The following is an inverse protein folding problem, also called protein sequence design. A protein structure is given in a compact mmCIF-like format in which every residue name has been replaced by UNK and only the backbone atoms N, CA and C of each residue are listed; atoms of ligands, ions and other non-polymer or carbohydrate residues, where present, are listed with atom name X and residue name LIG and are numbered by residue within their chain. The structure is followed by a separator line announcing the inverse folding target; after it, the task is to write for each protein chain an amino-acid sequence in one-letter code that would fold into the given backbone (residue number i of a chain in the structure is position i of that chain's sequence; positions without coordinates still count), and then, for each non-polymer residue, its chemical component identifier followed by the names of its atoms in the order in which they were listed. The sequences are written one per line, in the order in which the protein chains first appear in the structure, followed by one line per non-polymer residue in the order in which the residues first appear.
data_IF_502910052114
#
_entry.id   IF_502910052114
#
_cell.length_a   1.000
_cell.length_b   1.000
_cell.length_c   1.000
_cell.angle_alpha   90.00
_cell.angle_beta   90.00
_cell.angle_gamma   90.00
#
_symmetry.space_group_name_H-M   'P 1'
#
loop_
_entity.id
_entity.type
_entity.pdbx_description
1 polymer ?
#
# COMPACT_ATOMS: atom_id res chain seq x y z
N UNK A 1 -0.95 -1.67 3.29
CA UNK A 1 -0.59 0.25 3.84
C UNK A 1 -0.11 -0.01 5.36
N UNK A 2 0.99 0.56 5.48
CA UNK A 2 1.83 1.01 6.77
C UNK A 2 2.06 2.42 6.91
N UNK A 3 1.32 3.24 8.12
CA UNK A 3 1.92 4.26 8.09
C UNK A 3 3.42 4.35 9.30
N UNK A 4 4.44 4.77 8.91
CA UNK A 4 5.50 5.40 9.49
C UNK A 4 5.55 6.99 9.99
N UNK A 5 4.75 7.55 10.82
CA UNK A 5 4.59 8.49 11.53
C UNK A 5 5.97 8.87 12.50
N UNK A 6 7.00 9.29 11.87
CA UNK A 6 8.58 9.61 12.14
C UNK A 6 8.74 10.53 13.38
N UNK A 7 9.38 9.83 14.26
CA UNK A 7 9.54 11.01 15.27
C UNK A 7 11.38 10.77 15.88
N UNK A 8 11.33 11.73 16.77
CA UNK A 8 12.68 11.65 17.16
C UNK A 8 13.54 10.21 17.40
N UNK A 9 14.63 9.87 16.74
CA UNK A 9 15.69 8.70 16.71
C UNK A 9 16.65 8.59 17.56
N UNK A 10 17.56 7.42 17.61
CA UNK A 10 17.67 6.38 17.49
C UNK A 10 17.21 6.01 18.39
N UNK A 11 16.58 4.33 18.58
CA UNK A 11 16.01 3.47 19.90
C UNK A 11 14.66 4.51 20.43
N UNK A 12 14.81 4.55 21.61
CA UNK A 12 13.76 5.05 22.77
C UNK A 12 13.64 6.67 21.70
N UNK A 13 14.73 7.27 21.49
CA UNK A 13 14.81 9.06 20.97
C UNK A 13 13.95 9.83 21.70
N UNK A 14 13.00 10.63 20.68
CA UNK A 14 12.32 11.31 21.48
C UNK A 14 10.74 11.36 20.91
N UNK A 15 10.19 10.69 22.07
CA UNK A 15 8.48 10.30 21.45
C UNK A 15 7.64 11.60 20.97
N UNK A 16 7.87 12.82 21.42
CA UNK A 16 6.74 14.06 21.59
C UNK A 16 7.90 15.24 20.76
N UNK A 17 9.07 14.48 19.89
CA UNK A 17 9.78 15.50 18.76
C UNK A 17 9.51 14.85 17.11
N UNK A 18 9.32 16.12 16.60
CA UNK A 18 9.35 15.67 15.05
C UNK A 18 10.61 15.17 14.24
N UNK A 19 11.07 14.39 13.90
CA UNK A 19 12.22 14.45 13.17
C UNK A 19 11.61 13.21 11.57
N UNK A 20 12.69 13.56 10.65
CA UNK A 20 12.39 12.70 9.43
C UNK A 20 13.71 11.53 8.92
N UNK A 21 13.88 10.94 9.63
CA UNK A 21 15.27 10.31 10.25
C UNK A 21 15.18 9.01 9.59
N UNK A 22 13.74 8.74 9.10
CA UNK A 22 13.48 6.72 8.72
C UNK A 22 13.47 6.72 7.19
N UNK A 23 13.97 7.59 6.53
CA UNK A 23 13.42 7.40 4.63
C UNK A 23 14.30 6.07 4.34
N UNK A 24 15.78 6.67 4.73
CA UNK A 24 17.13 5.49 4.12
C UNK A 24 16.65 3.71 4.87
N UNK A 25 16.28 3.82 5.97
CA UNK A 25 15.53 2.40 6.61
C UNK A 25 14.63 2.31 5.54
N UNK A 26 13.66 2.98 5.65
CA UNK A 26 12.04 2.56 4.93
C UNK A 26 12.72 2.04 3.62
N UNK A 27 13.40 2.82 3.14
CA UNK A 27 14.00 1.98 1.46
C UNK A 27 14.33 0.94 1.32
N UNK A 28 15.44 0.29 2.43
CA UNK A 28 16.41 -0.80 2.39
C UNK A 28 15.70 -1.77 3.91
N UNK A 29 14.65 -2.05 4.11
CA UNK A 29 14.27 -2.48 5.34
C UNK A 29 13.66 -4.03 4.55
N UNK A 30 14.63 -4.70 4.18
CA UNK A 30 14.75 -6.03 3.85
C UNK A 30 15.84 -7.03 4.01
N UNK A 31 15.90 -7.91 3.99
CA UNK A 31 16.83 -9.10 4.22
C UNK A 31 17.22 -9.72 2.76
N UNK A 32 15.86 -9.39 1.69
CA UNK A 32 16.33 -9.32 0.07
C UNK A 32 15.16 -8.29 -0.58
N UNK A 33 15.44 -8.29 -1.98
CA UNK A 33 14.64 -7.27 -2.79
C UNK A 33 13.36 -7.96 -3.23
N UNK A 34 12.34 -6.72 -2.86
CA UNK A 34 11.30 -6.66 -3.13
C UNK A 34 10.35 -5.44 -3.64
N UNK A 35 9.92 -4.76 -4.62
CA UNK A 35 9.05 -3.59 -4.74
C UNK A 35 8.31 -3.34 -3.07
N UNK A 36 8.16 -2.20 -3.03
CA UNK A 36 7.80 -1.13 -2.32
C UNK A 36 7.34 0.11 -2.43
N UNK A 37 6.12 0.88 -2.44
CA UNK A 37 5.97 2.40 -2.47
C UNK A 37 5.96 3.36 -1.25
N UNK A 38 6.84 3.92 -1.59
CA UNK A 38 6.97 4.99 -0.03
C UNK A 38 6.56 6.23 -0.44
N UNK A 39 5.15 6.94 0.26
CA UNK A 39 4.32 8.14 -0.07
C UNK A 39 4.91 8.82 0.78
N UNK A 40 5.21 10.41 0.99
CA UNK A 40 5.97 11.33 2.16
C UNK A 40 5.10 12.69 1.54
N UNK A 41 3.92 12.88 2.56
CA UNK A 41 2.73 13.51 2.17
C UNK A 41 3.65 15.28 2.85
N UNK A 42 3.46 16.32 2.75
CA UNK A 42 4.27 17.64 3.27
C UNK A 42 3.04 18.67 4.27
N UNK A 43 1.71 18.31 3.29
CA UNK A 43 0.31 18.93 3.69
C UNK A 43 -0.57 17.68 4.79
N UNK A 44 -1.79 18.46 5.64
CA UNK A 44 -2.73 17.94 5.68
C UNK A 44 -3.68 17.62 4.51
N UNK A 45 -3.67 18.07 3.25
CA UNK A 45 -4.28 17.68 2.13
C UNK A 45 -3.93 16.34 1.65
N UNK A 46 -2.35 16.29 1.08
CA UNK A 46 -1.73 15.07 0.99
C UNK A 46 -1.63 13.93 1.65
N UNK A 47 -2.25 14.29 3.07
CA UNK A 47 -2.46 13.53 4.22
C UNK A 47 -3.43 12.81 3.68
N UNK A 48 -4.43 13.82 3.44
CA UNK A 48 -6.18 13.30 2.81
C UNK A 48 -5.81 12.25 1.64
N UNK A 49 -5.59 12.87 0.72
CA UNK A 49 -5.22 12.20 -0.82
C UNK A 49 -4.48 11.19 -0.49
N UNK A 50 -3.28 10.78 -0.21
CA UNK A 50 -2.22 9.82 0.22
C UNK A 50 -3.47 8.91 1.02
N UNK A 51 -3.91 9.07 1.91
CA UNK A 51 -4.94 8.43 2.35
C UNK A 51 -5.88 7.05 1.48
N UNK A 52 -6.50 7.90 0.39
CA UNK A 52 -7.20 6.72 -0.04
C UNK A 52 -6.45 6.07 -1.32
N UNK A 53 -5.06 6.92 -1.54
CA UNK A 53 -4.10 6.81 -2.93
C UNK A 53 -3.61 5.41 -2.53
N UNK A 54 -3.23 5.50 -1.35
CA UNK A 54 -2.30 4.48 -0.88
C UNK A 54 -2.67 3.05 -1.04
N UNK A 55 -4.22 2.99 -0.84
CA UNK A 55 -5.02 1.89 -0.94
C UNK A 55 -4.71 1.04 -2.26
N UNK A 56 -5.28 2.11 -3.08
CA UNK A 56 -5.42 2.04 -4.30
C UNK A 56 -3.66 1.50 -5.25
N UNK A 57 -2.92 2.20 -4.85
CA UNK A 57 -1.60 1.71 -5.10
C UNK A 57 -1.21 -0.04 -4.69
N UNK A 58 -1.51 -0.07 -3.50
CA UNK A 58 -1.11 -1.17 -2.72
C UNK A 58 -1.73 -2.43 -3.60
N UNK A 59 -3.25 -2.25 -3.88
CA UNK A 59 -4.10 -3.35 -4.83
C UNK A 59 -3.76 -2.98 -5.96
N UNK A 60 -3.62 -2.11 -6.70
CA UNK A 60 -2.95 -2.19 -8.46
C UNK A 60 -1.53 -2.52 -8.11
N UNK A 61 -0.47 -2.03 -7.77
CA UNK A 61 0.76 -3.28 -7.43
C UNK A 61 0.99 -4.90 -6.96
N UNK A 62 0.21 -4.80 -6.13
CA UNK A 62 -0.06 -5.86 -4.51
C UNK A 62 1.26 -6.27 -4.28
N UNK A 63 1.71 -4.67 -3.60
CA UNK A 63 2.61 -4.74 -3.12
C UNK A 63 2.59 -4.06 -1.62
N UNK A 64 3.49 -3.61 -0.83
CA UNK A 64 3.65 -2.80 0.24
C UNK A 64 3.26 -1.37 0.30
N UNK A 65 2.78 -0.57 0.77
CA UNK A 65 2.85 1.01 0.20
C UNK A 65 3.01 1.91 1.93
N UNK A 66 4.58 2.18 1.91
CA UNK A 66 4.58 3.46 3.09
C UNK A 66 4.17 4.24 3.30
N UNK A 67 3.55 4.87 3.93
CA UNK A 67 3.27 6.31 4.18
C UNK A 67 4.35 6.84 4.85
N UNK A 68 5.10 7.72 4.50
CA UNK A 68 5.96 8.39 5.47
C UNK A 68 5.84 9.52 5.88
N UNK A 69 5.37 9.86 7.16
CA UNK A 69 5.03 11.09 7.85
C UNK A 69 5.42 11.24 8.28
N UNK A 70 5.38 12.21 9.42
CA UNK A 70 6.17 12.61 10.92
C UNK A 70 4.90 12.99 11.86
N UNK A 71 5.52 13.14 13.10
CA UNK A 71 4.94 13.74 14.28
C UNK A 71 4.30 14.85 14.29
N UNK A 72 5.39 15.53 13.60
CA UNK A 72 4.26 17.28 12.89
C UNK A 72 3.05 16.83 12.73
N UNK A 73 2.63 16.28 11.29
CA UNK A 73 2.00 16.13 10.51
C UNK A 73 0.92 15.44 11.50
N UNK A 74 1.04 14.02 12.02
CA UNK A 74 0.42 13.41 12.82
C UNK A 74 -0.06 14.21 13.77
N UNK A 75 0.45 14.89 14.87
CA UNK A 75 -0.42 15.68 15.68
C UNK A 75 -0.69 16.96 15.31
N UNK A 76 -0.93 17.44 14.13
CA UNK A 76 -0.77 19.16 13.62
C UNK A 76 -3.23 18.85 13.40
N UNK A 77 -3.17 19.65 13.75
CA UNK A 77 -4.47 20.39 13.93
C UNK A 77 -4.51 21.55 12.98
N UNK A 78 -5.30 21.44 11.69
CA UNK A 78 -5.41 22.75 10.83
C UNK A 78 -7.23 22.88 10.51
N UNK A 79 -7.18 24.06 10.61
CA UNK A 79 -8.90 24.14 9.63
C UNK A 79 -8.86 24.57 8.37
N UNK A 80 -9.43 23.50 7.38
CA UNK A 80 -8.89 23.58 5.68
C UNK A 80 -10.52 24.01 5.07
N UNK A 81 -10.33 24.57 4.45
CA UNK A 81 -11.36 24.77 3.33
C UNK A 81 -12.07 23.80 3.04
N UNK A 82 -13.28 23.30 2.88
CA UNK A 82 -13.91 22.15 2.24
C UNK A 82 -13.29 21.70 0.88
N UNK A 83 -13.49 22.72 0.06
CA UNK A 83 -12.97 22.22 -1.49
C UNK A 83 -11.41 22.19 -1.80
N UNK A 84 -10.69 22.47 -0.44
CA UNK A 84 -8.95 21.65 0.07
C UNK A 84 -9.18 20.30 -0.18
N UNK A 85 -10.45 19.68 -0.02
CA UNK A 85 -10.32 17.93 -0.13
C UNK A 85 -11.40 17.64 -1.03
N UNK A 86 -10.93 17.58 -2.31
CA UNK A 86 -11.15 17.12 -3.50
C UNK A 86 -11.95 15.59 -3.04
N UNK A 87 -13.43 15.41 -2.55
CA UNK A 87 -13.63 14.25 -2.28
C UNK A 87 -14.21 13.12 -3.84
N UNK A 88 -14.43 13.79 -4.86
CA UNK A 88 -14.80 13.34 -6.03
C UNK A 88 -14.28 12.67 -6.90
N UNK A 89 -12.38 13.31 -6.40
CA UNK A 89 -11.56 12.60 -7.05
C UNK A 89 -11.42 10.73 -6.03
N UNK A 90 -11.66 11.12 -4.63
CA UNK A 90 -11.93 9.34 -4.13
C UNK A 90 -12.00 8.08 -4.65
N UNK A 91 -11.54 7.22 -5.92
CA UNK A 91 -11.96 6.45 -6.39
C UNK A 91 -11.19 5.06 -5.79
N UNK A 92 -12.09 3.78 -5.78
CA UNK A 92 -11.62 2.25 -5.11
C UNK A 92 -10.91 1.66 -6.65
N UNK A 93 -9.56 1.98 -6.57
CA UNK A 93 -9.74 0.88 -7.39
C UNK A 93 -8.88 -0.43 -7.32
N UNK A 94 -9.39 -1.78 -7.25
CA UNK A 94 -9.01 -2.56 -6.76
C UNK A 94 -7.75 -3.66 -7.51
N UNK A 95 -7.42 -2.85 -8.69
CA UNK A 95 -6.44 -3.70 -9.67
C UNK A 95 -7.01 -4.65 -10.29
N UNK A 96 -5.99 -5.86 -10.50
CA UNK A 96 -6.43 -6.95 -11.37
C UNK A 96 -7.17 -8.04 -10.17
N UNK A 97 -8.13 -7.62 -9.44
CA UNK A 97 -8.60 -8.63 -8.78
C UNK A 97 -10.35 -9.35 -9.44
N UNK A 98 -9.84 -10.49 -9.59
CA UNK A 98 -11.12 -11.33 -10.43
C UNK A 98 -12.14 -11.44 -9.32
N UNK A 99 -13.52 -11.11 -10.25
CA UNK A 99 -15.17 -11.40 -9.42
C UNK A 99 -14.90 -12.59 -9.65
N UNK A 100 -16.08 -12.82 -8.67
CA UNK A 100 -16.67 -14.40 -9.47
C UNK A 100 -17.34 -15.14 -10.45
N UNK A 101 -18.04 -14.02 -11.56
CA UNK A 101 -18.01 -14.59 -12.36
C UNK A 101 -16.82 -14.64 -13.71
N UNK A 102 -15.53 -13.93 -13.28
CA UNK A 102 -14.28 -14.03 -14.43
C UNK A 102 -14.23 -15.28 -13.70
N UNK A 103 -13.52 -16.11 -12.41
CA UNK A 103 -13.53 -16.85 -11.91
C UNK A 103 -14.16 -18.28 -12.26
N UNK A 104 -15.32 -17.94 -12.69
CA UNK A 104 -16.26 -19.14 -12.72
C UNK A 104 -16.17 -19.09 -14.60
N UNK A 105 -15.01 -18.37 -15.29
CA UNK A 105 -15.16 -18.60 -16.94
C UNK A 105 -13.97 -18.67 -17.25
N UNK A 106 -12.71 -19.39 -15.66
CA UNK A 106 -11.82 -18.83 -16.08
C UNK A 106 -11.19 -20.25 -17.39
N UNK A 107 -10.51 -20.31 -18.00
CA UNK A 107 -10.43 -21.37 -18.58
C UNK A 107 -9.18 -22.14 -17.83
N UNK A 108 -8.55 -23.37 -17.07
CA UNK A 108 -7.80 -23.95 -16.57
C UNK A 108 -7.90 -23.44 -15.66
N UNK A 109 -6.32 -23.80 -15.18
CA UNK A 109 -6.76 -23.71 -13.07
C UNK A 109 -5.55 -22.19 -12.97
N UNK A 110 -6.71 -21.09 -11.94
CA UNK A 110 -6.27 -20.44 -11.21
C UNK A 110 -5.00 -20.16 -11.05
N UNK A 111 -3.77 -19.31 -11.29
CA UNK A 111 -2.65 -19.66 -11.10
C UNK A 111 -2.39 -17.69 -9.86
N UNK A 112 -2.30 -18.47 -9.07
CA UNK A 112 -1.77 -16.62 -8.11
C UNK A 112 -0.73 -15.76 -8.83
N UNK A 113 0.49 -16.86 -8.82
CA UNK A 113 1.81 -16.00 -9.32
C UNK A 113 1.86 -16.51 -11.07
N UNK A 114 1.18 -15.89 -11.88
CA UNK A 114 1.35 -15.89 -13.20
C UNK A 114 2.08 -15.06 -13.53
N UNK A 115 2.83 -15.45 -14.17
CA UNK A 115 3.91 -14.80 -15.06
C UNK A 115 3.06 -14.18 -16.81
N UNK A 116 3.14 -12.51 -16.18
CA UNK A 116 2.43 -12.07 -16.79
C UNK A 116 3.68 -10.48 -17.45
N UNK A 117 3.40 -9.90 -18.40
CA UNK A 117 4.22 -8.55 -19.10
C UNK A 117 4.54 -7.65 -18.29
N UNK A 118 3.16 -7.28 -17.41
CA UNK A 118 3.55 -6.35 -16.35
C UNK A 118 3.98 -6.20 -15.14
N UNK A 119 4.21 -8.00 -14.82
CA UNK A 119 4.25 -8.54 -13.54
C UNK A 119 3.50 -7.99 -12.05
N UNK A 120 2.25 -7.92 -12.69
CA UNK A 120 1.25 -8.50 -11.56
C UNK A 120 0.03 -9.05 -12.00
N UNK A 121 -0.14 -10.36 -11.46
CA UNK A 121 -0.78 -11.29 -11.51
C UNK A 121 -2.05 -11.64 -11.18
N UNK A 122 -3.02 -11.51 -12.28
CA UNK A 122 -4.57 -11.70 -11.40
C UNK A 122 -4.42 -12.37 -9.97
N UNK A 123 -5.20 -11.25 -9.17
CA UNK A 123 -5.35 -11.84 -7.71
C UNK A 123 -7.12 -12.11 -7.73
N UNK A 124 -7.49 -13.44 -6.68
CA UNK A 124 -8.43 -13.94 -6.65
C UNK A 124 -8.53 -13.51 -4.71
N UNK A 125 -9.73 -13.65 -4.12
CA UNK A 125 -10.09 -13.64 -3.20
C UNK A 125 -10.10 -14.84 -2.49
N UNK A 126 -9.71 -15.21 -1.04
CA UNK A 126 -10.04 -16.65 -0.76
C UNK A 126 -11.43 -17.20 -0.55
N UNK A 127 -12.59 -18.33 -0.80
CA UNK A 127 -13.47 -18.79 -0.89
C UNK A 127 -13.94 -19.34 -2.59
N UNK A 128 -13.52 -18.99 -3.40
CA UNK A 128 -13.92 -19.58 -4.82
C UNK A 128 -13.68 -20.82 -4.93
N UNK A 129 -14.23 -22.14 -5.53
CA UNK A 129 -13.70 -23.03 -5.67
C UNK A 129 -12.66 -23.13 -6.73
N UNK A 130 -12.86 -22.43 -8.04
CA UNK A 130 -12.21 -22.07 -9.09
C UNK A 130 -10.55 -21.66 -8.42
N UNK A 131 -10.31 -21.27 -7.63
CA UNK A 131 -9.52 -20.19 -6.77
C UNK A 131 -9.11 -20.60 -5.87
N UNK A 132 -8.20 -22.25 -6.23
CA UNK A 132 -7.59 -22.83 -4.96
C UNK A 132 -6.25 -22.93 -5.57
N UNK A 133 -5.53 -21.71 -4.77
CA UNK A 133 -3.83 -21.62 -4.71
C UNK A 133 -3.07 -21.88 -3.02
N UNK A 134 -2.20 -22.27 -3.20
CA UNK A 134 -1.45 -22.07 -2.22
C UNK A 134 -0.60 -21.15 -2.25
N UNK A 135 0.01 -20.42 -0.62
CA UNK A 135 1.50 -19.07 -1.06
C UNK A 135 2.32 -19.01 0.23
N UNK A 136 3.62 -19.00 0.00
CA UNK A 136 4.58 -19.48 0.92
C UNK A 136 5.25 -18.20 0.88
N UNK A 137 6.04 -18.27 1.61
CA UNK A 137 7.17 -17.20 1.98
C UNK A 137 8.42 -17.94 1.23
N UNK A 138 9.15 -19.22 0.98
CA UNK A 138 10.10 -19.80 0.11
C UNK A 138 9.75 -19.66 -1.49
N UNK A 139 10.68 -19.48 -2.19
CA UNK A 139 10.41 -19.16 -3.20
C UNK A 139 9.67 -20.08 -4.46
N UNK A 140 8.62 -19.55 -4.99
CA UNK A 140 7.13 -20.93 -5.49
C UNK A 140 7.37 -20.67 -7.26
N UNK A 141 6.40 -21.32 -7.71
CA UNK A 141 5.73 -21.30 -9.30
C UNK A 141 4.19 -20.86 -9.07
#
# INVERSE_FOLDING_TARGET
VVVNAQRGGPSTGLPTRTEQSDLLFVLSASQGEFPRLVLAPGTIEECFEIGWRSFNLAERYQTPVIVLTDQLLAASLRTVEADALDFDQVEIDRGKLLGAEELDTLEGQYKRHEFVEDGISPRAVPGHPNAVYATASDEHD
#
